data_IF_768181075641
#
_entry.id   IF_768181075641
#
_cell.length_a   1.000
_cell.length_b   1.000
_cell.length_c   1.000
_cell.angle_alpha   90.00
_cell.angle_beta   90.00
_cell.angle_gamma   90.00
#
_symmetry.space_group_name_H-M   'P 1'
#
loop_
_entity.id
_entity.type
_entity.pdbx_description
1 polymer ?
#
# COMPACT_ATOMS: atom_id res chain seq x y z
N UNK A 1 10.27 9.46 17.95
CA UNK A 1 9.82 10.44 18.30
C UNK A 1 9.05 11.09 16.93
N UNK A 2 7.64 10.55 16.33
CA UNK A 2 6.93 10.59 14.99
C UNK A 2 5.68 9.91 15.17
N UNK A 3 4.95 9.97 16.02
CA UNK A 3 3.36 9.36 15.98
C UNK A 3 2.48 10.19 15.53
N UNK A 4 3.13 11.65 15.53
CA UNK A 4 2.01 12.87 15.79
C UNK A 4 1.15 13.12 13.78
N UNK A 5 2.46 13.21 13.50
CA UNK A 5 2.40 13.71 11.69
C UNK A 5 0.92 13.06 11.06
N UNK A 6 0.45 11.46 11.50
CA UNK A 6 -0.50 10.98 10.91
C UNK A 6 -2.00 11.49 10.77
N UNK A 7 -2.38 12.56 11.73
CA UNK A 7 -3.64 12.62 12.61
C UNK A 7 -4.42 13.54 11.53
N UNK A 8 -3.04 14.94 11.20
CA UNK A 8 -3.34 16.08 10.46
C UNK A 8 -3.11 16.25 9.00
N UNK A 9 -3.24 14.83 8.55
CA UNK A 9 -2.82 14.60 7.52
C UNK A 9 -4.22 14.92 6.58
N UNK A 10 -4.72 15.44 5.30
CA UNK A 10 -5.76 16.18 4.28
C UNK A 10 -5.68 15.13 3.85
N UNK A 11 -7.70 14.41 3.64
CA UNK A 11 -7.86 13.41 2.82
C UNK A 11 -7.88 13.99 1.25
N UNK A 12 -7.03 13.68 0.38
CA UNK A 12 -6.97 14.77 -0.96
C UNK A 12 -7.94 14.01 -2.14
N UNK A 13 -7.84 12.73 -2.07
CA UNK A 13 -8.91 11.99 -2.73
C UNK A 13 -9.43 10.58 -2.47
N UNK A 14 -10.45 10.28 -2.27
CA UNK A 14 -11.17 8.57 -2.33
C UNK A 14 -10.70 7.67 -3.49
N UNK A 15 -9.85 6.64 -3.50
CA UNK A 15 -9.22 6.14 -4.34
C UNK A 15 -10.04 4.73 -4.26
N UNK A 16 -10.43 4.36 -3.56
CA UNK A 16 -11.58 3.11 -3.71
C UNK A 16 -12.21 2.64 -2.57
N UNK A 17 -13.38 2.20 -2.21
CA UNK A 17 -13.84 1.66 -1.18
C UNK A 17 -14.17 0.26 -1.66
N UNK A 18 -13.74 -0.83 -0.52
CA UNK A 18 -14.36 -2.70 -1.00
C UNK A 18 -14.90 -2.78 0.92
N UNK A 19 -15.24 -4.34 0.60
CA UNK A 19 -15.54 -4.62 1.72
C UNK A 19 -14.45 -5.09 3.00
N UNK A 20 -13.15 -4.63 2.52
CA UNK A 20 -12.46 -4.65 3.15
C UNK A 20 -11.40 -3.38 4.00
N UNK A 21 -12.50 -2.11 3.60
CA UNK A 21 -11.99 -0.80 3.84
C UNK A 21 -11.64 0.19 2.76
N UNK A 22 -11.80 1.50 3.34
CA UNK A 22 -11.49 2.85 2.57
C UNK A 22 -10.13 2.73 2.25
N UNK A 23 -9.85 3.24 0.72
CA UNK A 23 -8.64 3.54 0.72
C UNK A 23 -8.32 5.31 0.25
N UNK A 24 -7.59 5.82 0.92
CA UNK A 24 -7.93 7.17 0.48
C UNK A 24 -6.20 7.96 0.42
N UNK A 25 -6.09 8.45 -0.47
CA UNK A 25 -4.76 9.50 -0.59
C UNK A 25 -4.87 10.22 -0.05
N UNK A 26 -3.99 10.58 1.31
CA UNK A 26 -3.92 11.45 1.98
C UNK A 26 -2.25 12.59 1.81
N UNK A 27 -2.68 13.42 2.37
CA UNK A 27 -0.93 14.36 2.00
C UNK A 27 -1.07 14.51 4.08
N UNK A 28 0.79 14.41 4.14
CA UNK A 28 0.82 14.54 5.13
C UNK A 28 1.93 15.71 5.02
N UNK A 29 2.90 15.84 6.23
CA UNK A 29 4.11 16.40 6.32
C UNK A 29 5.24 16.01 5.33
N UNK A 30 5.05 14.79 5.52
CA UNK A 30 6.11 14.20 4.89
C UNK A 30 5.70 13.84 3.57
N UNK A 31 4.95 14.44 2.82
CA UNK A 31 4.35 13.72 1.42
C UNK A 31 2.99 13.21 1.47
N UNK A 32 2.66 12.33 0.00
CA UNK A 32 1.27 12.09 -0.33
C UNK A 32 1.97 10.74 0.28
N UNK A 33 0.53 10.11 0.91
CA UNK A 33 0.88 8.24 1.62
C UNK A 33 -0.57 8.22 1.09
N UNK A 34 -0.89 6.66 1.30
CA UNK A 34 -2.27 5.74 1.03
C UNK A 34 -2.51 5.19 2.65
N UNK A 35 -3.76 5.96 2.66
CA UNK A 35 -4.09 5.31 4.77
C UNK A 35 -5.45 4.01 4.04
N UNK A 36 -5.69 3.21 4.29
CA UNK A 36 -6.63 2.22 3.99
C UNK A 36 -6.77 1.97 5.83
N UNK A 37 -8.34 2.15 5.57
CA UNK A 37 -8.96 2.32 6.73
C UNK A 37 -9.91 1.23 6.98
N UNK A 38 -10.18 0.05 7.99
CA UNK A 38 -10.04 -1.30 8.03
C UNK A 38 -11.86 -0.84 9.19
N UNK A 39 -11.58 0.25 9.46
CA UNK A 39 -13.18 0.50 10.71
C UNK A 39 -14.32 0.39 10.09
N UNK A 40 -14.85 0.44 8.89
CA UNK A 40 -15.82 0.00 8.45
C UNK A 40 -16.20 -1.38 7.90
N UNK A 41 -15.15 -2.18 8.42
CA UNK A 41 -15.56 -3.60 8.21
C UNK A 41 -16.42 -4.71 9.23
N UNK A 42 -17.50 -5.49 8.78
CA UNK A 42 -18.46 -5.77 9.37
C UNK A 42 -17.30 -6.57 10.81
N UNK A 43 -17.89 -6.67 11.95
CA UNK A 43 -17.51 -7.26 13.17
C UNK A 43 -16.83 -9.18 13.34
N UNK A 44 -17.39 -9.66 12.05
CA UNK A 44 -17.45 -10.91 11.40
C UNK A 44 -15.99 -11.08 10.63
N UNK A 45 -16.40 -10.26 9.74
CA UNK A 45 -14.62 -10.16 9.18
C UNK A 45 -14.36 -9.02 9.63
N UNK A 46 -14.08 -8.77 11.20
CA UNK A 46 -12.75 -8.01 11.68
C UNK A 46 -11.49 -8.70 11.67
N UNK A 47 -11.07 -10.34 12.28
CA UNK A 47 -10.72 -10.89 12.38
C UNK A 47 -9.78 -11.32 11.16
N UNK A 48 -10.10 -11.85 9.80
CA UNK A 48 -9.75 -12.33 8.66
C UNK A 48 -9.27 -10.90 8.62
N UNK A 49 -10.23 -9.57 8.02
CA UNK A 49 -9.26 -8.51 7.58
C UNK A 49 -8.20 -7.88 7.93
N UNK A 50 -8.08 -8.06 9.69
CA UNK A 50 -6.84 -7.96 10.69
C UNK A 50 -5.34 -8.98 10.77
N UNK A 51 -5.65 -10.06 10.26
CA UNK A 51 -4.96 -11.27 9.61
C UNK A 51 -4.23 -10.85 8.27
N UNK A 52 -5.12 -10.64 7.30
CA UNK A 52 -4.90 -10.05 6.08
C UNK A 52 -3.93 -8.77 6.75
N UNK A 53 -4.18 -8.24 6.83
CA UNK A 53 -3.54 -6.62 7.10
C UNK A 53 -1.87 -6.91 8.06
N UNK A 54 -2.34 -7.75 8.90
CA UNK A 54 -0.95 -8.08 9.59
C UNK A 54 0.25 -8.98 8.64
N UNK A 55 -0.65 -9.87 8.12
CA UNK A 55 0.18 -10.46 6.47
C UNK A 55 0.90 -9.18 5.77
N UNK A 56 0.20 -8.44 5.05
CA UNK A 56 0.45 -7.27 4.89
C UNK A 56 1.67 -6.67 5.03
N UNK A 57 1.62 -6.28 6.31
CA UNK A 57 2.22 -5.72 7.19
C UNK A 57 3.81 -6.44 6.97
N UNK A 58 3.43 -7.33 7.33
CA UNK A 58 4.58 -8.40 7.65
C UNK A 58 5.50 -8.89 6.57
N UNK A 59 4.63 -8.51 5.46
CA UNK A 59 5.38 -9.03 3.85
C UNK A 59 6.30 -7.19 3.58
N UNK A 60 5.73 -6.36 3.30
CA UNK A 60 6.09 -5.13 3.47
C UNK A 60 6.98 -4.70 4.68
N UNK A 61 7.32 -5.66 5.59
CA UNK A 61 8.60 -5.19 6.42
C UNK A 61 9.68 -6.09 6.22
N UNK A 62 9.64 -7.12 5.11
CA UNK A 62 10.39 -7.92 4.64
C UNK A 62 10.84 -7.42 3.38
N UNK A 63 10.19 -6.18 2.72
CA UNK A 63 10.57 -5.84 1.60
C UNK A 63 10.91 -4.35 1.90
N UNK A 64 11.23 -4.00 3.02
CA UNK A 64 11.47 -2.34 3.05
C UNK A 64 12.45 -2.35 2.53
N UNK A 65 12.71 -1.38 2.31
CA UNK A 65 13.71 -0.69 1.20
C UNK A 65 13.95 -1.32 -0.02
N UNK A 66 12.86 -1.40 -0.86
CA UNK A 66 12.91 -2.26 -2.25
C UNK A 66 12.05 -0.81 -2.65
N UNK A 67 12.79 0.28 -3.65
CA UNK A 67 11.98 1.60 -4.46
C UNK A 67 10.96 0.84 -5.21
N UNK A 68 10.65 -0.50 -5.85
CA UNK A 68 9.54 -0.93 -6.43
C UNK A 68 8.37 -1.59 -5.50
N UNK A 69 8.28 -1.47 -4.44
CA UNK A 69 7.12 -1.36 -3.61
C UNK A 69 6.82 -0.62 -2.35
N UNK A 70 5.58 -0.43 -2.37
CA UNK A 70 4.98 0.31 -1.43
C UNK A 70 5.56 0.09 -0.15
N UNK A 71 6.08 1.24 0.64
CA UNK A 71 7.00 0.85 2.18
C UNK A 71 5.59 1.21 3.08
N UNK A 72 5.88 0.32 3.83
CA UNK A 72 4.52 0.39 5.57
C UNK A 72 5.58 1.44 6.24
N UNK A 73 4.12 2.59 6.13
CA UNK A 73 4.51 3.76 7.12
C UNK A 73 4.24 3.50 8.48
N UNK A 74 3.10 3.20 8.96
CA UNK A 74 2.25 2.91 10.25
C UNK A 74 1.29 1.97 9.94
N UNK A 75 1.23 0.75 10.85
CA UNK A 75 -0.05 0.09 11.15
C UNK A 75 -0.68 -0.03 13.02
N UNK A 76 -1.32 -0.07 12.81
CA UNK A 76 -2.53 0.26 14.13
C UNK A 76 -3.74 -0.43 14.28
N UNK A 77 -3.18 -2.04 13.71
CA UNK A 77 -4.28 -2.83 13.72
C UNK A 77 -5.59 -2.66 12.84
N UNK A 78 -6.18 -1.80 12.98
CA UNK A 78 -7.54 -0.81 12.31
C UNK A 78 -6.96 -0.30 10.88
N UNK A 79 -5.87 0.36 11.12
CA UNK A 79 -5.75 1.41 9.95
C UNK A 79 -4.25 1.46 9.15
N UNK A 80 -3.77 1.15 7.78
CA UNK A 80 -2.48 0.43 7.59
C UNK A 80 -2.35 1.82 6.74
N UNK A 81 -1.61 2.22 7.20
CA UNK A 81 -0.88 3.27 6.29
C UNK A 81 0.16 3.10 5.38
N UNK A 82 0.48 3.12 4.01
CA UNK A 82 1.72 2.75 3.12
C UNK A 82 2.18 4.07 2.01
N UNK A 83 3.57 3.97 1.56
CA UNK A 83 3.56 4.98 0.74
C UNK A 83 3.25 5.16 -0.62
N UNK A 84 2.71 6.40 -0.88
CA UNK A 84 2.53 5.99 -2.40
C UNK A 84 3.48 6.09 -3.23
N UNK A 85 3.13 5.15 -4.38
CA UNK A 85 3.74 4.20 -5.34
C UNK A 85 3.00 5.08 -6.55
N UNK A 86 3.78 6.36 -6.89
CA UNK A 86 3.97 7.22 -8.51
C UNK A 86 3.75 5.73 -9.66
N UNK A 87 2.86 6.14 -10.32
CA UNK A 87 2.62 5.38 -11.42
C UNK A 87 1.10 4.86 -11.94
N UNK A 88 0.80 4.62 -13.49
CA UNK A 88 -0.20 4.26 -13.88
C UNK A 88 -0.69 2.88 -13.49
N UNK A 89 -1.70 2.51 -13.53
CA UNK A 89 -2.48 1.17 -13.27
C UNK A 89 -1.92 0.61 -15.07
N UNK A 90 -1.59 -0.33 -14.95
CA UNK A 90 -1.12 -0.83 -16.44
C UNK A 90 -2.28 -0.88 -17.16
N UNK A 91 -3.22 -1.56 -16.51
CA UNK A 91 -4.80 -1.49 -17.69
C UNK A 91 -4.77 0.22 -18.27
N UNK A 92 -4.47 0.73 -17.46
CA UNK A 92 -5.09 2.35 -18.41
C UNK A 92 -3.71 3.13 -19.15
N UNK A 93 -2.39 1.92 -19.58
CA UNK A 93 -1.21 2.33 -20.15
C UNK A 93 -0.67 1.26 -20.47
N UNK A 94 -1.23 0.17 -20.84
CA UNK A 94 -0.38 -1.06 -21.13
C UNK A 94 0.64 -1.18 -22.32
N UNK A 95 2.06 -1.34 -21.59
CA UNK A 95 3.26 -1.30 -22.02
C UNK A 95 3.28 -2.65 -23.51
N UNK A 96 2.33 -2.19 -24.82
CA UNK A 96 2.44 -2.97 -25.67
C UNK A 96 3.65 -2.90 -26.26
N UNK A 97 4.15 -4.11 -26.44
CA UNK A 97 5.62 -4.40 -27.32
C UNK A 97 6.68 -3.93 -26.81
N UNK A 98 6.68 -3.84 -25.80
CA UNK A 98 8.11 -3.36 -25.07
C UNK A 98 8.73 -4.07 -24.02
N UNK A 99 9.18 -5.27 -24.99
CA UNK A 99 10.26 -6.13 -24.58
C UNK A 99 11.37 -6.40 -23.39
N UNK A 100 11.86 -4.74 -23.42
CA UNK A 100 12.69 -4.39 -22.41
C UNK A 100 12.17 -4.16 -21.00
N UNK A 101 10.92 -3.74 -20.89
CA UNK A 101 10.19 -3.11 -19.59
C UNK A 101 9.77 -5.00 -19.71
N UNK A 102 9.26 -5.57 -19.72
CA UNK A 102 9.28 -7.22 -19.32
C UNK A 102 9.88 -7.99 -18.74
N UNK A 103 11.64 -7.85 -19.15
CA UNK A 103 12.25 -8.64 -18.72
C UNK A 103 12.75 -7.62 -17.57
N UNK A 104 12.38 -6.32 -17.31
CA UNK A 104 12.78 -5.79 -16.11
C UNK A 104 11.93 -5.95 -14.98
N UNK A 105 10.42 -5.69 -15.89
CA UNK A 105 9.21 -6.26 -14.55
C UNK A 105 9.81 -7.95 -14.13
N UNK A 106 10.34 -8.79 -15.01
CA UNK A 106 10.48 -10.32 -14.79
C UNK A 106 11.39 -9.93 -13.65
N UNK A 107 12.58 -9.10 -13.93
CA UNK A 107 13.97 -9.29 -13.01
C UNK A 107 13.19 -8.93 -11.54
N UNK A 108 12.67 -7.73 -11.30
CA UNK A 108 11.91 -7.09 -10.17
C UNK A 108 11.12 -8.11 -9.19
N UNK A 109 10.05 -8.72 -10.00
CA UNK A 109 9.55 -9.90 -9.61
C UNK A 109 10.26 -11.10 -8.93
N UNK A 110 11.54 -11.75 -9.34
CA UNK A 110 12.15 -12.56 -9.44
C UNK A 110 13.00 -11.69 -7.89
N UNK A 111 13.55 -10.41 -7.87
CA UNK A 111 14.38 -10.01 -6.71
C UNK A 111 12.77 -10.18 -5.27
N UNK A 112 11.80 -9.64 -5.68
CA UNK A 112 10.57 -9.34 -4.93
C UNK A 112 10.44 -11.32 -4.18
N UNK A 113 10.17 -12.19 -5.30
CA UNK A 113 10.40 -13.90 -4.77
C UNK A 113 11.37 -14.20 -3.67
N UNK A 114 12.70 -13.77 -3.96
CA UNK A 114 14.15 -13.71 -2.99
C UNK A 114 13.85 -13.62 -1.61
N UNK A 115 12.72 -12.10 -1.66
CA UNK A 115 12.47 -11.64 -0.51
C UNK A 115 11.66 -12.23 0.70
N UNK A 116 10.73 -13.35 -0.10
CA UNK A 116 9.82 -13.75 0.57
C UNK A 116 9.74 -15.55 0.91
#
# INVERSE_FOLDING_TARGET
MNARTSADAVEVQALKADSFGRIALMRGASGLFVRRDLAHVPLWLRLPAWWLARREARGLRRVLGQDAVPQLLAWDGRRLDRSYLDGAAMYQRPPRGDRAYFRLARRRLQALHRCG
#
